data_IF_836344662790
#
_entry.id   IF_836344662790
#
_cell.length_a   1.000
_cell.length_b   1.000
_cell.length_c   1.000
_cell.angle_alpha   90.00
_cell.angle_beta   90.00
_cell.angle_gamma   90.00
#
_symmetry.space_group_name_H-M   'P 1'
#
loop_
_entity.id
_entity.type
_entity.pdbx_description
1 polymer ?
#
# COMPACT_ATOMS: atom_id res chain seq x y z
N UNK A 1 14.88 10.88 -2.34
CA UNK A 1 15.02 10.39 -3.87
C UNK A 1 14.38 9.33 -3.74
N UNK A 2 13.71 9.65 -5.26
CA UNK A 2 12.47 8.52 -5.65
C UNK A 2 13.05 7.30 -5.28
N UNK A 3 12.58 6.27 -4.84
CA UNK A 3 13.19 4.90 -5.12
C UNK A 3 12.22 4.28 -5.85
N UNK A 4 13.01 3.62 -6.66
CA UNK A 4 12.89 2.95 -7.88
C UNK A 4 12.46 1.32 -7.37
N UNK A 5 11.12 1.38 -6.94
CA UNK A 5 10.02 -0.16 -6.36
C UNK A 5 10.27 -0.63 -7.27
N UNK A 6 10.86 -1.97 -6.77
CA UNK A 6 11.31 -3.27 -7.71
C UNK A 6 9.95 -4.45 -7.05
N UNK A 7 9.61 -5.19 -8.08
CA UNK A 7 8.30 -6.32 -7.73
C UNK A 7 9.69 -7.72 -7.28
N UNK A 8 9.62 -8.08 -5.99
CA UNK A 8 10.34 -9.30 -5.60
C UNK A 8 11.62 -8.64 -4.96
N UNK A 9 11.82 -6.89 -4.18
CA UNK A 9 12.48 -6.65 -3.46
C UNK A 9 11.64 -6.46 -2.04
N UNK A 10 12.55 -6.49 -1.04
CA UNK A 10 12.00 -6.02 0.21
C UNK A 10 12.00 -4.76 0.65
N UNK A 11 11.05 -4.39 1.74
CA UNK A 11 10.97 -2.48 1.80
C UNK A 11 10.87 -2.55 3.54
N UNK A 12 11.38 -1.94 4.53
CA UNK A 12 11.35 -1.84 5.77
C UNK A 12 10.81 -0.07 6.13
N UNK A 13 9.68 -0.16 6.84
CA UNK A 13 9.42 1.05 7.00
C UNK A 13 10.27 1.83 7.88
N UNK A 14 10.48 3.22 7.64
CA UNK A 14 11.42 4.36 7.93
C UNK A 14 11.47 4.29 9.48
N UNK A 15 12.21 4.50 9.94
CA UNK A 15 12.73 4.45 11.76
C UNK A 15 12.23 5.53 12.10
N UNK A 16 11.71 7.01 11.66
CA UNK A 16 11.87 8.25 11.88
C UNK A 16 10.02 8.85 12.08
N UNK A 17 9.39 7.64 12.22
CA UNK A 17 8.00 7.92 11.54
C UNK A 17 6.98 8.07 13.05
N UNK A 18 6.57 9.29 12.92
CA UNK A 18 5.21 9.41 13.37
C UNK A 18 4.06 9.36 12.43
N UNK A 19 3.97 7.74 12.28
CA UNK A 19 2.82 7.29 10.82
C UNK A 19 1.61 7.39 11.64
N UNK A 20 1.08 7.59 10.92
CA UNK A 20 -0.51 7.95 11.27
C UNK A 20 -1.44 6.76 11.05
N UNK A 21 -0.43 5.76 10.62
CA UNK A 21 -0.58 4.31 9.67
C UNK A 21 -0.20 3.26 10.43
N UNK A 22 -1.06 2.00 10.82
CA UNK A 22 -0.33 0.95 12.07
C UNK A 22 0.07 0.15 11.31
N UNK A 23 1.12 0.62 10.60
CA UNK A 23 2.14 -0.83 9.52
C UNK A 23 2.79 -1.49 10.68
N UNK A 24 2.88 -2.52 11.08
CA UNK A 24 3.70 -3.49 11.74
C UNK A 24 5.44 -3.56 11.22
N UNK A 25 6.16 -3.29 12.45
CA UNK A 25 7.45 -3.76 12.01
C UNK A 25 7.80 -4.61 11.38
N UNK A 26 8.75 -4.95 10.23
CA UNK A 26 9.22 -5.79 9.55
C UNK A 26 9.54 -5.63 7.66
N UNK A 27 9.83 -6.41 7.14
CA UNK A 27 10.30 -6.72 6.29
C UNK A 27 9.13 -7.17 5.38
N UNK A 28 8.45 -5.70 4.30
CA UNK A 28 7.70 -5.99 3.16
C UNK A 28 7.90 -6.29 2.45
N UNK A 29 7.29 -7.27 1.33
CA UNK A 29 7.98 -7.76 0.27
C UNK A 29 6.91 -6.98 -1.07
N UNK A 30 7.41 -6.25 -1.90
CA UNK A 30 6.42 -5.97 -2.98
C UNK A 30 6.15 -7.00 -4.08
N UNK A 31 5.30 -7.18 -4.75
CA UNK A 31 5.06 -8.67 -5.03
C UNK A 31 4.23 -7.64 -6.59
N UNK A 32 4.11 -6.77 -6.40
CA UNK A 32 3.16 -6.03 -7.82
C UNK A 32 2.84 -4.88 -7.77
N UNK A 33 3.17 -4.10 -8.96
CA UNK A 33 3.38 -2.72 -9.00
C UNK A 33 1.97 -2.76 -10.21
N UNK A 34 0.94 -2.01 -9.93
CA UNK A 34 -0.15 -1.56 -10.86
C UNK A 34 -0.23 0.27 -11.19
N UNK A 35 -0.58 0.36 -12.50
CA UNK A 35 -0.83 1.73 -12.78
C UNK A 35 -2.51 1.78 -12.32
N UNK A 36 -3.50 2.69 -11.66
CA UNK A 36 -4.09 2.86 -11.33
C UNK A 36 -4.60 1.37 -10.61
N UNK A 37 -6.00 2.07 -9.50
CA UNK A 37 -6.39 0.98 -8.98
C UNK A 37 -7.05 -0.19 -9.53
N UNK A 38 -6.29 -1.37 -8.67
CA UNK A 38 -6.18 -2.93 -9.11
C UNK A 38 -7.88 -2.77 -9.68
N UNK A 39 -8.47 -3.30 -10.84
CA UNK A 39 -9.62 -3.87 -11.09
C UNK A 39 -9.51 -5.10 -10.85
N UNK A 40 -8.73 -6.16 -10.41
CA UNK A 40 -8.95 -7.63 -10.12
C UNK A 40 -8.46 -8.29 -8.62
N UNK A 41 -8.97 -8.63 -8.21
CA UNK A 41 -8.34 -9.44 -6.41
C UNK A 41 -7.33 -10.23 -7.08
N UNK A 42 -6.38 -10.47 -6.20
CA UNK A 42 -5.26 -11.42 -6.58
C UNK A 42 -5.32 -12.79 -5.37
N UNK A 43 -5.70 -12.31 -3.97
CA UNK A 43 -5.43 -13.27 -3.02
C UNK A 43 -6.76 -13.32 -2.32
N UNK A 44 -7.65 -12.31 -2.19
CA UNK A 44 -8.89 -12.49 -1.35
C UNK A 44 -9.58 -11.53 -2.02
N UNK A 45 -11.21 -12.08 -2.13
CA UNK A 45 -12.60 -11.00 -2.68
C UNK A 45 -12.60 -9.89 -2.02
N UNK A 46 -12.32 -9.83 -0.34
CA UNK A 46 -12.46 -8.82 0.23
C UNK A 46 -11.09 -7.54 0.22
N UNK A 47 -10.24 -7.93 -0.53
CA UNK A 47 -8.81 -7.13 -0.45
C UNK A 47 -9.09 -5.59 -1.28
N UNK A 48 -9.75 -5.54 -2.30
CA UNK A 48 -9.97 -3.94 -3.16
C UNK A 48 -11.03 -3.62 -1.96
N UNK A 49 -11.84 -4.10 -1.37
CA UNK A 49 -12.89 -3.19 -0.71
C UNK A 49 -12.01 -2.62 0.17
N UNK A 50 -11.35 -3.71 1.28
CA UNK A 50 -10.29 -2.89 1.90
C UNK A 50 -9.34 -1.85 1.92
N UNK A 51 -8.43 -2.37 0.58
CA UNK A 51 -7.93 -1.26 0.17
C UNK A 51 -8.55 0.09 -0.04
N UNK A 52 -9.52 0.18 -0.82
CA UNK A 52 -10.44 0.96 -1.10
C UNK A 52 -10.94 1.67 0.44
N UNK A 53 -11.71 1.55 1.07
CA UNK A 53 -12.18 1.65 2.83
C UNK A 53 -10.95 2.20 3.59
N UNK A 54 -9.46 1.78 3.59
CA UNK A 54 -8.57 2.38 4.18
C UNK A 54 -7.75 3.33 3.52
N UNK A 55 -7.45 3.27 2.39
CA UNK A 55 -6.76 4.67 1.81
C UNK A 55 -7.54 5.78 1.45
N UNK A 56 -8.71 5.47 0.29
CA UNK A 56 -9.50 6.11 -0.64
C UNK A 56 -11.05 6.71 0.53
N UNK A 57 -11.42 5.82 1.26
CA UNK A 57 -12.39 6.38 2.28
C UNK A 57 -12.03 7.57 2.79
N UNK A 58 -13.22 8.83 2.84
CA UNK A 58 -12.64 9.95 4.04
C UNK A 58 -12.12 11.08 2.66
N UNK A 59 -11.63 10.59 1.51
CA UNK A 59 -10.85 11.64 0.24
C UNK A 59 -11.89 11.91 -0.47
N UNK A 60 -12.77 11.27 -0.44
CA UNK A 60 -14.12 11.37 -1.77
C UNK A 60 -14.58 12.90 -2.10
N UNK A 61 -14.11 13.31 -3.28
CA UNK A 61 -14.29 14.54 -3.90
C UNK A 61 -12.77 15.34 -3.62
N UNK A 62 -11.89 15.44 -3.25
CA UNK A 62 -10.41 15.88 -3.06
C UNK A 62 -9.53 15.44 -3.87
N UNK A 63 -8.65 16.65 -4.31
CA UNK A 63 -7.81 16.23 -5.56
C UNK A 63 -6.70 14.92 -4.97
N UNK A 64 -6.36 14.28 -3.88
CA UNK A 64 -6.04 13.53 -3.17
C UNK A 64 -6.28 11.84 -3.87
N UNK A 65 -7.81 11.96 -3.34
CA UNK A 65 -8.60 10.85 -3.94
C UNK A 65 -8.23 10.30 -5.72
N UNK A 66 -8.17 11.48 -6.51
CA UNK A 66 -8.12 11.66 -7.99
C UNK A 66 -6.55 10.64 -7.76
N UNK A 67 -5.65 11.24 -7.05
CA UNK A 67 -4.37 10.80 -7.57
C UNK A 67 -4.02 9.63 -6.98
N UNK A 68 -4.35 9.37 -6.05
CA UNK A 68 -4.11 7.27 -5.37
C UNK A 68 -4.93 6.85 -6.18
N UNK A 69 -6.00 6.95 -6.85
CA UNK A 69 -6.70 6.42 -7.75
C UNK A 69 -6.10 6.02 -9.12
N UNK A 70 -5.70 7.33 -9.60
CA UNK A 70 -4.83 7.08 -11.03
C UNK A 70 -3.49 6.72 -10.96
N UNK A 71 -2.67 6.64 -9.50
CA UNK A 71 -1.33 6.93 -9.65
C UNK A 71 -1.49 5.12 -9.59
N UNK A 72 0.09 4.85 -9.07
CA UNK A 72 0.95 3.52 -8.88
C UNK A 72 -0.08 2.83 -7.61
N UNK A 73 -0.12 1.80 -7.63
CA UNK A 73 -0.65 0.58 -6.86
C UNK A 73 0.49 -0.09 -6.30
N UNK A 74 0.78 -0.59 -4.91
CA UNK A 74 1.79 -1.57 -4.97
C UNK A 74 1.22 -2.13 -4.01
N UNK A 75 1.29 -4.08 -4.37
CA UNK A 75 0.74 -4.71 -3.89
C UNK A 75 1.82 -5.21 -3.10
N UNK A 76 2.34 -5.59 -1.24
CA UNK A 76 2.85 -5.73 -0.51
C UNK A 76 2.11 -7.12 0.33
N UNK A 77 3.20 -7.83 0.60
CA UNK A 77 3.09 -9.36 1.30
C UNK A 77 3.98 -8.58 2.56
N UNK A 78 2.82 -9.10 3.66
CA UNK A 78 3.07 -8.26 5.09
C UNK A 78 3.77 -9.05 5.51
N UNK A 79 4.97 -8.55 6.56
CA UNK A 79 5.74 -9.87 7.42
C UNK A 79 5.23 -10.15 8.09
N UNK A 80 4.68 -11.53 8.63
CA UNK A 80 4.48 -12.79 9.46
C UNK A 80 3.44 -11.76 10.37
N UNK A 81 2.21 -10.94 10.39
CA UNK A 81 1.62 -10.31 11.09
C UNK A 81 0.19 -11.46 12.14
N UNK A 82 0.71 -10.59 13.08
CA UNK A 82 -0.93 -11.57 14.05
C UNK A 82 -2.44 -10.99 13.63
N UNK A 83 -2.49 -10.14 12.55
CA UNK A 83 -3.99 -9.85 12.39
C UNK A 83 -3.97 -10.59 10.52
N UNK A 84 -3.47 -11.25 10.34
CA UNK A 84 -4.01 -12.57 9.43
C UNK A 84 -4.12 -11.66 8.21
N UNK A 85 -3.25 -10.41 7.69
CA UNK A 85 -3.44 -9.74 6.89
C UNK A 85 -2.22 -10.05 6.15
N UNK A 86 -2.30 -11.42 5.10
CA UNK A 86 -0.52 -11.47 4.68
C UNK A 86 -0.55 -10.46 3.59
N UNK A 87 -1.69 -9.94 2.83
CA UNK A 87 -1.10 -9.29 1.66
C UNK A 87 -2.28 -7.76 1.72
N UNK A 88 -1.79 -6.84 0.82
CA UNK A 88 -2.48 -5.35 0.93
C UNK A 88 -2.08 -4.52 -0.20
N UNK A 89 -3.02 -3.95 -0.50
CA UNK A 89 -2.44 -3.05 -1.68
C UNK A 89 -2.39 -1.63 -1.21
N UNK A 90 -1.62 -0.66 -1.50
CA UNK A 90 -1.38 0.26 -1.02
C UNK A 90 -1.04 1.52 -2.22
N UNK A 91 -1.75 2.74 -2.09
CA UNK A 91 -1.33 3.86 -3.28
C UNK A 91 -0.05 4.59 -2.79
N UNK A 92 0.51 4.90 -4.10
CA UNK A 92 1.98 5.45 -4.11
C UNK A 92 2.36 6.55 -2.59
N UNK A 93 1.47 7.57 -2.77
CA UNK A 93 1.26 8.17 -1.55
C UNK A 93 1.84 8.08 -0.66
N UNK A 94 1.18 6.76 -0.03
CA UNK A 94 1.31 6.16 0.98
C UNK A 94 2.48 5.48 1.24
N UNK A 95 3.27 4.91 0.02
CA UNK A 95 4.15 4.02 -0.31
C UNK A 95 5.18 4.91 0.07
N UNK A 96 5.41 6.17 -0.62
CA UNK A 96 6.45 7.31 -0.81
C UNK A 96 6.66 7.80 0.98
N UNK A 97 5.46 8.15 1.43
CA UNK A 97 5.24 8.73 2.85
C UNK A 97 5.36 7.57 4.09
N UNK A 98 5.76 5.97 3.94
CA UNK A 98 5.53 5.07 5.15
C UNK A 98 7.29 4.81 4.37
N UNK A 99 7.74 4.94 3.15
CA UNK A 99 8.72 3.65 3.25
C UNK A 99 10.02 5.15 2.66
N UNK A 100 9.15 6.26 2.04
CA UNK A 100 10.88 7.29 2.25
C UNK A 100 10.73 8.23 3.27
#
# INVERSE_FOLDING_TARGET
MMIDYQVGEYYTIKEDHDSVYDFPDGEYKLKIIMEGFPEKVIYTEDELAIAEELWLEGFEGLEQYKIDLEGNWYYFEFPENKNKVEYMWIPESIVIDVFE
#
